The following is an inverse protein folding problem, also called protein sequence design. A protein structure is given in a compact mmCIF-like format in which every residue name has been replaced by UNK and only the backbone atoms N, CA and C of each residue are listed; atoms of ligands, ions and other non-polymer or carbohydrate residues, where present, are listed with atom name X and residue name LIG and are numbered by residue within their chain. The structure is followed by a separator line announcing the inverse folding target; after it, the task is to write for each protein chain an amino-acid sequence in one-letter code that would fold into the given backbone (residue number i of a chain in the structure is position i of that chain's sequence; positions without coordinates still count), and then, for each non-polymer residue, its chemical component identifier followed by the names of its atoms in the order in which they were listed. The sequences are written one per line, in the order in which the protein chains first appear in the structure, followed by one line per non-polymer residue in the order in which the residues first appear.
data_IF_648538403841
#
_entry.id   IF_648538403841
#
_cell.length_a   1.000
_cell.length_b   1.000
_cell.length_c   1.000
_cell.angle_alpha   90.00
_cell.angle_beta   90.00
_cell.angle_gamma   90.00
#
_symmetry.space_group_name_H-M   'P 1'
#
loop_
_entity.id
_entity.type
_entity.pdbx_description
1 polymer ?
#
# COMPACT_ATOMS: atom_id res chain seq x y z
N UNK A 1 6.41 -0.09 14.25
CA UNK A 1 7.41 0.56 12.91
C UNK A 1 8.87 0.08 12.49
N UNK A 2 8.95 -0.12 11.21
CA UNK A 2 9.90 -0.33 10.44
C UNK A 2 11.14 0.16 9.73
N UNK A 3 10.58 1.74 9.32
CA UNK A 3 11.44 2.38 8.90
C UNK A 3 12.46 3.12 9.81
N UNK A 4 13.67 2.64 9.64
CA UNK A 4 14.60 2.82 11.05
C UNK A 4 15.43 3.92 10.52
N UNK A 5 15.38 4.83 9.49
CA UNK A 5 16.31 6.61 8.91
C UNK A 5 15.55 7.35 9.93
N UNK A 6 14.25 7.28 10.70
CA UNK A 6 13.51 8.20 11.49
C UNK A 6 14.10 8.00 12.74
N UNK A 7 13.96 9.53 13.57
CA UNK A 7 13.42 9.35 14.79
C UNK A 7 12.69 9.63 15.27
N UNK A 8 11.92 8.16 16.26
CA UNK A 8 10.70 8.29 16.69
C UNK A 8 10.45 8.15 18.20
N UNK A 9 9.78 9.17 18.83
CA UNK A 9 9.69 8.75 20.20
C UNK A 9 7.44 8.82 20.55
N UNK A 10 7.31 7.37 20.82
CA UNK A 10 5.91 7.08 21.33
C UNK A 10 5.47 7.19 22.62
N UNK A 11 4.17 7.46 22.72
CA UNK A 11 3.56 7.24 23.57
C UNK A 11 3.43 6.11 24.14
N UNK A 12 4.23 5.69 25.80
CA UNK A 12 4.46 4.58 26.31
C UNK A 12 3.15 4.44 27.37
N UNK A 13 2.62 3.49 26.74
CA UNK A 13 2.28 2.30 27.84
C UNK A 13 2.39 2.12 28.96
N UNK A 14 3.95 2.05 29.21
CA UNK A 14 4.07 1.16 30.70
C UNK A 14 3.77 2.64 31.82
N UNK A 15 4.46 3.70 30.91
CA UNK A 15 4.13 4.82 31.86
C UNK A 15 2.95 5.67 31.71
N UNK A 16 2.11 5.37 30.98
CA UNK A 16 0.57 6.70 30.97
C UNK A 16 -0.58 5.35 30.46
N UNK A 17 -1.74 5.82 31.00
CA UNK A 17 -2.91 5.01 30.62
C UNK A 17 -2.99 5.55 29.16
N UNK A 18 -3.49 4.70 28.47
CA UNK A 18 -3.84 4.69 27.19
C UNK A 18 -5.26 5.82 26.89
N UNK A 19 -5.03 6.37 25.94
CA UNK A 19 -6.84 7.00 25.87
C UNK A 19 -7.65 6.21 25.21
N UNK A 20 -8.25 6.14 25.44
CA UNK A 20 -9.97 5.30 24.95
C UNK A 20 -10.27 5.92 24.16
N UNK A 21 -9.58 5.70 22.65
CA UNK A 21 -9.80 5.81 21.28
C UNK A 21 -9.12 4.59 20.03
N UNK A 22 -10.44 4.03 19.44
CA UNK A 22 -9.89 3.19 18.59
C UNK A 22 -10.09 3.39 17.68
N UNK A 23 -9.54 3.03 16.36
CA UNK A 23 -9.56 2.46 15.05
C UNK A 23 -10.59 1.67 14.98
N UNK A 24 -12.28 2.08 14.06
CA UNK A 24 -12.92 1.52 13.96
C UNK A 24 -13.35 1.88 12.47
N UNK A 25 -13.20 0.64 11.28
CA UNK A 25 -13.41 1.36 9.78
C UNK A 25 -14.83 1.70 9.19
N UNK A 26 -15.03 2.18 8.22
CA UNK A 26 -16.92 2.11 7.91
C UNK A 26 -16.98 0.44 7.72
N UNK A 27 -18.18 0.78 7.31
CA UNK A 27 -18.65 -1.09 6.72
C UNK A 27 -18.40 -0.96 5.54
N UNK A 28 -18.04 -0.16 4.58
CA UNK A 28 -18.06 -0.14 3.08
C UNK A 28 -16.01 -0.17 3.41
N UNK A 29 -15.39 -0.19 4.12
CA UNK A 29 -14.19 -0.24 4.28
C UNK A 29 -13.51 -1.80 4.85
N UNK A 30 -14.91 -2.62 4.99
CA UNK A 30 -14.44 -3.59 5.48
C UNK A 30 -13.75 -4.73 4.39
N UNK A 31 -12.82 -4.92 4.60
CA UNK A 31 -11.85 -5.85 3.17
C UNK A 31 -12.35 -7.76 3.57
N UNK A 32 -11.68 -8.05 2.44
CA UNK A 32 -11.73 -9.29 2.01
C UNK A 32 -9.98 -9.59 1.43
N UNK A 33 -9.47 -10.57 2.34
CA UNK A 33 -8.18 -11.00 1.94
C UNK A 33 -7.65 -11.46 0.26
N UNK A 34 -6.46 -10.19 0.06
CA UNK A 34 -6.54 -10.43 -1.19
C UNK A 34 -5.44 -11.68 -1.70
N UNK A 35 -6.18 -12.20 -2.83
CA UNK A 35 -5.46 -13.33 -3.23
C UNK A 35 -4.09 -13.65 -4.04
N UNK A 36 -3.40 -12.51 -4.24
CA UNK A 36 -2.42 -11.95 -4.96
C UNK A 36 -1.61 -11.53 -3.76
N UNK A 37 -1.95 -10.60 -2.82
CA UNK A 37 -1.57 -10.16 -1.91
C UNK A 37 -1.72 -10.61 -0.56
N UNK A 38 -0.56 -11.56 -0.20
CA UNK A 38 -0.63 -12.23 1.16
C UNK A 38 -0.80 -11.27 2.37
N UNK A 39 -0.46 -9.91 2.61
CA UNK A 39 -0.05 -9.07 3.45
C UNK A 39 -1.25 -8.08 3.55
N UNK A 40 -2.45 -8.12 2.07
CA UNK A 40 -3.13 -6.97 2.95
C UNK A 40 -4.65 -7.43 1.98
N UNK A 41 -6.21 -6.74 2.29
CA UNK A 41 -7.10 -6.79 2.04
C UNK A 41 -7.27 -6.17 0.90
N UNK A 42 -7.53 -6.42 -0.37
CA UNK A 42 -7.71 -5.20 -1.38
C UNK A 42 -9.71 -5.12 -2.06
N UNK A 43 -9.84 -6.32 -1.77
CA UNK A 43 -11.79 -6.43 -2.11
C UNK A 43 -12.63 -6.20 -0.98
N UNK A 44 -13.40 -5.22 -1.29
CA UNK A 44 -14.55 -4.86 -0.13
C UNK A 44 -15.59 -5.76 -0.25
N UNK A 45 -16.27 -5.97 0.93
CA UNK A 45 -17.23 -6.56 1.05
C UNK A 45 -18.25 -5.63 0.44
N UNK A 46 -19.54 -6.65 -0.23
CA UNK A 46 -20.49 -5.38 -0.39
C UNK A 46 -21.53 -5.47 0.05
N UNK A 47 -21.49 -4.42 0.76
CA UNK A 47 -22.53 -3.78 1.68
C UNK A 47 -24.20 -3.45 1.17
N UNK A 48 -24.53 -2.99 0.30
CA UNK A 48 -25.56 -2.07 -0.37
C UNK A 48 -27.06 -2.85 -0.22
N UNK A 49 -26.84 -4.41 0.26
CA UNK A 49 -28.18 -5.16 -0.79
C UNK A 49 -28.89 -6.11 0.63
N UNK A 50 -27.92 -5.56 1.82
CA UNK A 50 -28.22 -6.46 3.46
C UNK A 50 -27.61 -7.82 2.94
N UNK A 51 -27.17 -8.15 2.17
CA UNK A 51 -26.98 -9.65 1.74
C UNK A 51 -25.57 -10.43 3.12
N UNK A 52 -25.21 -11.75 2.44
CA UNK A 52 -24.37 -12.42 3.30
C UNK A 52 -23.05 -11.47 3.57
N UNK A 53 -22.60 -11.09 2.52
CA UNK A 53 -21.32 -9.96 2.29
C UNK A 53 -21.71 -8.81 3.53
N UNK A 54 -22.97 -8.53 3.39
CA UNK A 54 -23.05 -7.53 4.85
C UNK A 54 -23.19 -7.79 5.66
N UNK A 55 -24.00 -8.83 6.09
CA UNK A 55 -23.70 -9.56 7.27
C UNK A 55 -22.60 -9.44 8.09
N UNK A 56 -21.67 -10.26 6.89
CA UNK A 56 -19.98 -10.40 7.76
C UNK A 56 -19.30 -9.04 8.13
N UNK A 57 -19.52 -8.55 7.23
CA UNK A 57 -19.27 -6.87 7.92
C UNK A 57 -19.82 -6.24 8.93
N UNK A 58 -21.06 -5.77 8.95
CA UNK A 58 -21.69 -6.55 10.36
C UNK A 58 -21.13 -6.66 11.29
N UNK A 59 -20.98 -7.95 11.53
CA UNK A 59 -20.45 -8.82 12.98
C UNK A 59 -18.93 -8.35 13.11
N UNK A 60 -18.52 -7.83 11.73
CA UNK A 60 -16.74 -7.81 12.08
C UNK A 60 -17.38 -6.16 13.04
N UNK A 61 -17.85 -5.41 13.20
CA UNK A 61 -17.83 -4.51 13.44
C UNK A 61 -18.36 -4.36 14.46
N UNK A 62 -19.49 -5.77 14.48
CA UNK A 62 -19.73 -5.61 15.82
C UNK A 62 -18.70 -6.31 17.12
N UNK A 63 -17.92 -6.94 16.54
CA UNK A 63 -16.82 -7.72 17.34
C UNK A 63 -15.41 -6.55 17.54
N UNK A 64 -15.39 -5.66 16.94
CA UNK A 64 -14.48 -4.42 17.12
C UNK A 64 -15.09 -3.81 18.31
N UNK A 65 -16.33 -3.61 18.53
CA UNK A 65 -17.21 -2.85 19.51
C UNK A 65 -16.90 -3.68 21.07
N UNK A 66 -17.22 -5.02 20.35
CA UNK A 66 -17.34 -5.93 21.85
C UNK A 66 -15.36 -5.65 22.73
N UNK A 67 -14.40 -5.66 21.03
CA UNK A 67 -13.11 -5.72 21.57
C UNK A 67 -12.78 -4.36 22.52
N UNK A 68 -13.57 -3.35 21.79
CA UNK A 68 -13.19 -2.04 22.63
C UNK A 68 -13.98 -1.73 23.87
N UNK A 69 -15.11 -2.35 24.29
CA UNK A 69 -15.66 -2.69 25.68
C UNK A 69 -14.13 -3.06 26.52
N UNK A 70 -13.79 -4.01 26.23
CA UNK A 70 -13.00 -4.51 27.23
C UNK A 70 -11.83 -3.16 27.75
N UNK A 71 -11.83 -2.04 27.01
CA UNK A 71 -11.13 -0.99 27.51
C UNK A 71 -11.50 -1.08 29.31
N UNK A 72 -13.17 -0.71 29.74
CA UNK A 72 -13.53 -0.33 31.22
C UNK A 72 -12.43 -1.91 32.34
N UNK A 73 -12.26 -3.05 31.37
CA UNK A 73 -11.77 -3.86 32.31
C UNK A 73 -10.22 -3.84 32.44
N UNK A 74 -9.23 -2.87 31.52
CA UNK A 74 -8.45 -2.33 31.67
C UNK A 74 -8.17 -1.32 32.46
N UNK A 75 -8.86 -0.54 32.29
CA UNK A 75 -8.78 0.32 33.92
C UNK A 75 -9.10 -0.05 34.78
N UNK A 76 -10.05 -0.71 35.31
CA UNK A 76 -10.66 -1.29 36.28
C UNK A 76 -9.57 -2.53 36.86
N UNK A 77 -9.07 -2.73 36.10
CA UNK A 77 -7.82 -3.70 36.77
C UNK A 77 -6.31 -3.23 36.62
N UNK A 78 -5.91 -1.43 36.52
CA UNK A 78 -5.19 -0.73 36.81
C UNK A 78 -5.71 -0.11 37.64
N UNK A 79 -6.73 -0.07 38.47
CA UNK A 79 -7.09 0.86 39.42
C UNK A 79 -7.06 -0.48 40.56
N UNK A 80 -7.42 -1.51 40.45
CA UNK A 80 -6.52 -2.14 41.46
C UNK A 80 -5.13 -2.80 41.57
N UNK A 81 -4.80 -1.91 41.07
CA UNK A 81 -3.29 -1.93 41.16
C UNK A 81 -2.67 -3.05 40.45
N UNK A 82 -2.92 -3.42 39.28
CA UNK A 82 -1.88 -4.19 38.44
C UNK A 82 -1.12 -3.18 37.79
N UNK A 83 -0.06 -3.49 37.30
CA UNK A 83 1.23 -2.18 36.83
C UNK A 83 0.50 -2.23 35.00
N UNK A 84 1.03 -1.24 34.95
CA UNK A 84 -0.27 -0.42 33.71
C UNK A 84 0.69 -1.54 32.59
N UNK A 85 1.95 -1.80 32.27
CA UNK A 85 2.53 -2.26 31.33
C UNK A 85 1.97 -3.89 31.42
N UNK A 86 1.16 -4.52 32.14
CA UNK A 86 0.68 -6.07 32.62
C UNK A 86 -0.63 -5.65 32.22
N UNK A 87 -1.10 -4.68 32.59
CA UNK A 87 -2.90 -4.44 32.76
C UNK A 87 -3.07 -4.30 30.84
N UNK A 88 -2.12 -3.42 30.29
CA UNK A 88 -2.56 -2.92 28.22
C UNK A 88 -2.41 -4.46 27.57
N UNK A 89 -1.55 -5.47 27.97
CA UNK A 89 -1.41 -6.52 27.47
C UNK A 89 -2.67 -6.94 26.49
N UNK A 90 -3.84 -6.86 26.74
CA UNK A 90 -4.98 -7.27 27.08
C UNK A 90 -5.71 -6.19 25.78
N UNK A 91 -4.95 -4.83 25.46
CA UNK A 91 -5.49 -3.94 24.49
C UNK A 91 -5.60 -4.16 22.91
N UNK A 92 -6.45 -4.13 22.12
CA UNK A 92 -6.48 -4.65 20.95
C UNK A 92 -5.20 -3.42 20.29
N UNK A 93 -4.49 -4.23 18.66
CA UNK A 93 -3.82 -3.70 17.98
C UNK A 93 -4.20 -2.26 17.30
N UNK A 94 -6.09 -2.01 17.42
CA UNK A 94 -6.42 -1.09 16.81
C UNK A 94 -6.50 0.29 17.76
N UNK A 95 -6.48 0.13 18.99
CA UNK A 95 -6.23 1.19 19.90
C UNK A 95 -5.17 2.66 19.44
N UNK A 96 -5.44 3.46 19.48
CA UNK A 96 -4.73 4.95 18.81
C UNK A 96 -3.21 4.94 19.97
N UNK A 97 -2.47 5.52 19.02
CA UNK A 97 -1.31 5.84 19.98
C UNK A 97 -0.36 7.54 19.13
N UNK A 98 0.26 7.93 20.17
CA UNK A 98 0.95 9.48 19.36
C UNK A 98 2.66 9.16 19.21
N UNK A 99 3.06 9.70 18.50
CA UNK A 99 4.55 10.38 17.91
C UNK A 99 4.60 11.38 17.54
N UNK A 100 5.92 11.51 17.67
CA UNK A 100 7.05 12.05 17.32
C UNK A 100 7.67 11.72 16.51
N UNK A 101 7.65 11.78 15.18
CA UNK A 101 8.23 11.61 13.68
C UNK A 101 9.01 12.69 13.14
N UNK A 102 9.97 12.42 13.49
CA UNK A 102 11.51 13.08 13.24
C UNK A 102 11.97 12.90 11.86
N UNK A 103 12.03 12.83 10.36
CA UNK A 103 12.88 12.62 9.74
C UNK A 103 13.45 13.98 8.63
N UNK A 104 14.75 13.20 8.07
CA UNK A 104 14.84 14.46 6.90
C UNK A 104 14.29 14.20 5.13
N UNK A 105 14.07 15.13 4.65
CA UNK A 105 13.15 14.84 3.49
C UNK A 105 13.14 14.03 2.47
N UNK A 106 15.02 13.86 2.42
CA UNK A 106 15.03 12.42 1.61
C UNK A 106 14.68 11.17 1.61
N UNK A 107 14.35 10.79 3.25
CA UNK A 107 14.11 9.41 3.83
C UNK A 107 12.22 9.49 3.57
N UNK A 108 11.86 10.95 3.79
CA UNK A 108 10.56 11.14 4.01
C UNK A 108 9.79 10.81 3.01
N UNK A 109 10.68 10.93 1.56
CA UNK A 109 10.01 10.78 0.37
C UNK A 109 10.13 9.34 -0.14
N UNK A 110 11.24 7.85 0.53
CA UNK A 110 11.60 7.13 0.27
C UNK A 110 10.49 6.46 1.05
N UNK A 111 9.72 6.93 2.31
CA UNK A 111 8.83 6.48 3.23
C UNK A 111 7.75 6.84 2.25
N UNK A 112 7.63 7.63 1.40
CA UNK A 112 6.09 8.22 0.68
C UNK A 112 6.56 6.98 -0.69
N UNK A 113 7.06 6.88 -0.99
CA UNK A 113 7.24 5.82 -2.36
C UNK A 113 6.81 4.44 -2.08
N UNK A 114 6.96 3.89 -0.50
CA UNK A 114 6.81 2.89 -0.36
C UNK A 114 4.94 2.82 0.43
N UNK A 115 4.54 4.21 0.70
CA UNK A 115 3.63 4.11 1.95
C UNK A 115 2.09 5.14 0.72
N UNK A 116 2.45 5.17 -0.34
CA UNK A 116 1.73 5.61 -1.47
C UNK A 116 1.22 4.73 -2.24
N UNK A 117 2.04 3.60 -2.32
CA UNK A 117 1.87 2.62 -3.39
C UNK A 117 0.40 1.67 -3.08
N UNK A 118 -0.04 1.18 -4.09
CA UNK A 118 -1.63 0.55 -4.03
C UNK A 118 -1.56 -0.90 -2.89
N UNK A 119 -0.28 -1.36 -3.02
CA UNK A 119 -0.31 -2.63 -2.23
C UNK A 119 0.34 -2.25 -0.74
N UNK A 120 0.25 -1.00 -0.13
CA UNK A 120 0.06 -0.85 1.13
C UNK A 120 -1.00 -0.72 1.82
N UNK A 121 -1.23 -1.07 3.50
CA UNK A 121 -2.23 -0.71 4.00
C UNK A 121 -2.94 0.38 3.83
N UNK A 122 -4.43 0.66 3.65
CA UNK A 122 -4.81 1.71 3.07
C UNK A 122 -4.47 2.86 4.49
N UNK A 123 -4.84 2.36 5.67
CA UNK A 123 -4.55 3.04 7.07
C UNK A 123 -3.47 3.80 6.81
N UNK A 124 -2.36 3.51 6.52
CA UNK A 124 -1.19 3.77 6.29
C UNK A 124 -1.15 4.67 5.02
N UNK A 125 -1.80 4.49 4.17
CA UNK A 125 -1.65 5.11 2.60
C UNK A 125 -2.52 6.63 3.13
N UNK A 126 -3.40 7.04 3.97
CA UNK A 126 -3.89 7.84 4.20
C UNK A 126 -3.11 8.69 5.19
N UNK A 127 -2.32 8.09 5.97
CA UNK A 127 -1.15 8.92 6.75
C UNK A 127 -0.34 9.55 5.75
N UNK A 128 -0.20 8.75 4.83
CA UNK A 128 1.26 9.08 3.90
C UNK A 128 0.88 10.19 2.90
N UNK A 129 -0.68 10.23 2.72
CA UNK A 129 -1.32 11.44 1.90
C UNK A 129 -1.12 12.85 2.50
N UNK A 130 -1.83 12.35 3.86
CA UNK A 130 -1.67 13.77 4.66
C UNK A 130 -0.42 14.38 4.56
N UNK A 131 0.97 13.08 4.72
CA UNK A 131 2.34 13.83 4.94
C UNK A 131 2.95 14.51 3.53
N UNK A 132 2.26 14.03 2.24
CA UNK A 132 2.87 14.16 1.05
C UNK A 132 1.71 15.91 1.26
N UNK A 133 0.82 15.71 1.31
CA UNK A 133 -0.10 17.00 1.23
C UNK A 133 0.67 18.16 2.12
N UNK A 134 1.11 17.92 3.08
CA UNK A 134 2.03 18.74 4.30
C UNK A 134 3.32 19.25 3.41
N UNK A 135 3.92 18.44 2.72
CA UNK A 135 5.31 18.73 2.11
C UNK A 135 5.13 19.27 0.51
N UNK A 136 3.91 18.91 -0.24
CA UNK A 136 3.54 20.01 -1.00
C UNK A 136 3.99 21.65 -1.30
N UNK A 137 2.93 22.31 0.06
CA UNK A 137 3.86 23.53 -0.32
C UNK A 137 4.96 24.28 0.39
N UNK A 138 5.54 23.22 1.00
CA UNK A 138 6.60 23.43 1.80
C UNK A 138 8.19 23.09 0.80
N UNK A 139 8.05 22.24 0.03
CA UNK A 139 9.40 22.31 -1.12
C UNK A 139 8.62 21.20 -2.41
N UNK A 140 8.12 22.22 -2.95
CA UNK A 140 7.38 22.14 -3.94
C UNK A 140 7.96 21.32 -5.25
N UNK A 141 9.44 22.35 -5.71
CA UNK A 141 9.88 21.57 -6.56
C UNK A 141 10.59 20.49 -6.23
N UNK A 142 10.50 20.08 -5.14
CA UNK A 142 11.24 18.94 -4.90
C UNK A 142 10.26 17.70 -4.67
N UNK A 143 8.87 17.77 -4.40
CA UNK A 143 7.63 17.00 -4.99
C UNK A 143 7.39 16.88 -6.05
N UNK A 144 7.06 17.88 -7.11
CA UNK A 144 7.51 17.78 -8.72
C UNK A 144 8.38 16.69 -9.21
N UNK A 145 9.86 16.86 -8.72
CA UNK A 145 10.74 15.83 -9.10
C UNK A 145 10.56 14.34 -8.56
N UNK A 146 10.14 14.37 -6.88
CA UNK A 146 9.20 13.30 -6.60
C UNK A 146 8.35 12.37 -7.43
N UNK A 147 7.25 13.30 -8.39
CA UNK A 147 6.00 13.17 -8.74
C UNK A 147 6.94 12.33 -10.27
N UNK A 148 7.82 13.12 -10.67
CA UNK A 148 8.42 12.92 -11.87
C UNK A 148 9.00 11.73 -11.97
N UNK A 149 10.27 11.75 -11.33
CA UNK A 149 11.56 10.55 -11.55
C UNK A 149 10.74 9.33 -10.20
N UNK A 150 10.27 9.41 -9.60
CA UNK A 150 9.63 8.27 -8.36
C UNK A 150 8.39 8.01 -9.01
N UNK A 151 7.35 8.66 -8.38
CA UNK A 151 5.91 8.29 -8.29
C UNK A 151 5.18 7.99 -9.79
N UNK A 152 5.38 8.58 -10.30
CA UNK A 152 5.12 8.35 -11.79
C UNK A 152 5.76 7.85 -13.23
N UNK A 153 7.12 7.18 -12.45
CA UNK A 153 8.47 7.12 -13.70
C UNK A 153 7.93 5.25 -14.06
N UNK A 154 8.34 4.87 -15.11
CA UNK A 154 8.66 3.59 -15.67
C UNK A 154 9.62 3.03 -15.27
N UNK A 155 10.25 2.02 -14.80
CA UNK A 155 11.83 1.44 -14.52
C UNK A 155 11.64 0.29 -15.45
N UNK A 156 12.29 0.40 -16.80
CA UNK A 156 12.36 -0.65 -17.54
C UNK A 156 13.96 -1.44 -17.15
N UNK A 157 13.63 -2.58 -17.29
CA UNK A 157 15.05 -3.81 -17.25
C UNK A 157 15.55 -3.57 -18.56
N UNK A 158 16.55 -4.10 -18.61
CA UNK A 158 17.53 -4.38 -20.05
C UNK A 158 16.74 -4.92 -20.62
N UNK A 159 16.17 -6.33 -20.44
CA UNK A 159 15.37 -7.10 -21.68
C UNK A 159 14.46 -6.29 -22.12
N UNK A 160 13.69 -5.43 -21.18
CA UNK A 160 12.15 -4.41 -21.39
C UNK A 160 12.87 -3.29 -22.67
N UNK A 161 13.72 -2.70 -22.62
CA UNK A 161 14.87 -1.33 -23.52
C UNK A 161 15.20 -2.03 -24.94
N UNK A 162 15.75 -3.54 -24.44
CA UNK A 162 16.26 -4.54 -25.52
C UNK A 162 14.59 -4.41 -26.58
N UNK A 163 13.90 -4.78 -25.82
CA UNK A 163 12.38 -5.41 -26.97
C UNK A 163 11.83 -4.19 -27.11
N UNK A 164 11.59 -3.28 -26.01
CA UNK A 164 11.36 -1.70 -27.00
C UNK A 164 12.19 -1.12 -28.37
N UNK A 165 13.53 -1.56 -28.21
CA UNK A 165 14.34 -1.03 -29.05
C UNK A 165 14.16 -2.00 -30.70
N UNK A 166 13.98 -2.90 -30.82
CA UNK A 166 13.68 -3.58 -31.24
C UNK A 166 12.08 -3.86 -32.16
N UNK A 167 11.17 -3.19 -31.10
CA UNK A 167 10.01 -2.91 -31.84
C UNK A 167 9.93 -1.67 -32.78
N UNK A 168 10.41 -0.65 -31.94
CA UNK A 168 10.69 0.60 -32.60
C UNK A 168 11.30 0.28 -33.62
N UNK A 169 12.72 -0.14 -33.91
CA UNK A 169 13.10 -0.51 -35.48
C UNK A 169 12.05 -0.91 -36.19
N UNK A 170 11.70 -2.36 -35.51
CA UNK A 170 10.81 -3.01 -37.02
C UNK A 170 9.44 -1.99 -37.10
N UNK A 171 9.03 -1.02 -36.45
CA UNK A 171 8.18 -0.17 -36.52
C UNK A 171 8.78 1.06 -38.06
N UNK A 172 9.82 1.40 -37.46
CA UNK A 172 10.16 2.24 -38.54
C UNK A 172 10.58 1.44 -39.54
N UNK A 173 10.70 0.12 -39.95
CA UNK A 173 10.51 -0.60 -41.22
C UNK A 173 10.39 -1.16 -41.82
N UNK A 174 8.95 -0.53 -41.56
CA UNK A 174 7.49 -0.80 -42.43
C UNK A 174 8.11 -0.68 -43.89
N UNK A 175 8.73 0.04 -44.59
CA UNK A 175 9.15 -0.16 -46.25
C UNK A 175 10.16 -1.08 -46.46
N UNK A 176 10.29 -1.97 -45.89
CA UNK A 176 11.20 -2.99 -46.48
C UNK A 176 10.80 -4.89 -45.54
N UNK A 177 9.64 -5.20 -45.96
CA UNK A 177 9.30 -6.89 -46.27
C UNK A 177 10.04 -7.49 -45.03
N UNK A 178 10.45 -7.49 -43.43
CA UNK A 178 10.82 -7.80 -42.36
C UNK A 178 9.55 -8.76 -41.72
N UNK A 179 9.68 -9.64 -41.47
CA UNK A 179 8.72 -10.86 -40.66
C UNK A 179 8.38 -9.91 -39.36
N UNK A 180 7.20 -9.84 -38.78
CA UNK A 180 7.31 -9.34 -37.86
C UNK A 180 7.39 -10.51 -36.36
N UNK A 181 8.00 -11.35 -36.68
CA UNK A 181 7.30 -12.05 -35.71
C UNK A 181 8.09 -12.42 -34.12
N UNK A 182 8.89 -11.81 -33.81
CA UNK A 182 9.66 -11.54 -32.46
C UNK A 182 10.00 -10.24 -31.80
N UNK A 183 9.47 -9.26 -33.02
CA UNK A 183 10.18 -7.81 -32.57
C UNK A 183 9.05 -6.85 -31.06
N UNK A 184 9.57 -6.51 -29.92
CA UNK A 184 9.11 -6.72 -28.91
C UNK A 184 8.70 -7.11 -27.80
N UNK A 185 9.23 -8.67 -27.96
CA UNK A 185 9.23 -9.71 -27.18
C UNK A 185 10.59 -10.03 -25.83
N UNK A 186 10.49 -10.22 -24.98
CA UNK A 186 11.19 -10.34 -23.79
C UNK A 186 12.12 -12.03 -24.36
N UNK A 187 13.73 -11.75 -24.03
CA UNK A 187 13.96 -13.00 -24.15
C UNK A 187 14.13 -13.27 -22.48
N UNK A 188 12.94 -13.92 -21.98
CA UNK A 188 12.87 -14.64 -20.85
C UNK A 188 12.03 -15.92 -21.24
N UNK A 189 12.22 -17.42 -20.39
CA UNK A 189 11.44 -18.05 -20.14
C UNK A 189 10.55 -17.77 -18.58
N UNK A 190 10.81 -16.59 -18.15
CA UNK A 190 10.13 -16.33 -16.25
C UNK A 190 8.68 -15.78 -17.19
N UNK A 191 7.93 -16.15 -16.45
CA UNK A 191 6.39 -16.11 -16.59
C UNK A 191 6.08 -14.66 -15.83
N UNK A 192 6.87 -14.33 -14.40
CA UNK A 192 6.68 -13.23 -13.82
C UNK A 192 7.23 -11.98 -14.81
N UNK A 193 8.22 -11.71 -15.03
CA UNK A 193 9.37 -10.95 -15.64
C UNK A 193 8.18 -10.83 -17.12
N UNK A 194 7.64 -11.31 -18.05
CA UNK A 194 6.65 -11.15 -19.40
C UNK A 194 5.31 -10.88 -18.53
N UNK A 195 4.38 -11.30 -17.70
CA UNK A 195 3.62 -10.56 -16.95
C UNK A 195 3.68 -9.14 -16.74
N UNK A 196 4.91 -8.94 -15.97
CA UNK A 196 5.46 -7.86 -15.62
C UNK A 196 5.47 -6.57 -16.76
N UNK A 197 6.23 -7.05 -17.84
CA UNK A 197 6.41 -6.15 -19.36
C UNK A 197 4.49 -6.27 -19.80
N UNK A 198 3.89 -6.96 -20.00
CA UNK A 198 2.75 -6.84 -20.75
C UNK A 198 2.02 -5.72 -19.88
N UNK A 199 2.35 -5.72 -18.90
CA UNK A 199 1.53 -4.62 -17.46
C UNK A 199 2.55 -3.10 -17.91
N UNK A 200 3.53 -3.06 -17.88
CA UNK A 200 4.20 -2.04 -18.60
C UNK A 200 3.88 -1.12 -19.66
N UNK A 201 3.72 -2.39 -20.69
CA UNK A 201 3.47 -2.09 -22.51
C UNK A 201 2.03 -1.72 -22.29
N UNK A 202 0.62 -2.03 -21.54
CA UNK A 202 -0.20 -1.43 -21.02
C UNK A 202 -0.29 0.17 -20.78
N UNK A 203 0.87 0.33 -19.91
CA UNK A 203 0.89 1.63 -19.20
C UNK A 203 1.44 2.80 -20.74
N UNK A 204 2.50 2.48 -21.40
CA UNK A 204 3.53 2.48 -22.04
C UNK A 204 2.62 2.95 -23.61
N UNK A 205 0.67 2.50 -23.70
CA UNK A 205 0.11 2.89 -24.60
C UNK A 205 0.70 1.62 -25.71
N UNK A 206 1.30 0.65 -25.74
CA UNK A 206 1.99 -0.14 -26.60
C UNK A 206 0.68 -1.46 -27.01
N UNK A 207 0.20 -1.77 -28.19
CA UNK A 207 -0.48 -2.37 -28.81
C UNK A 207 -0.17 -3.57 -28.04
N UNK A 208 -1.56 -4.59 -27.68
CA UNK A 208 -1.07 -5.84 -26.88
C UNK A 208 -0.94 -7.06 -28.49
N UNK A 209 0.05 -7.67 -27.30
CA UNK A 209 0.43 -8.90 -28.51
C UNK A 209 -0.70 -9.87 -28.72
N UNK A 210 -1.13 -10.31 -29.59
CA UNK A 210 -1.77 -11.49 -29.70
C UNK A 210 -1.40 -12.93 -29.27
N UNK A 211 -1.68 -13.74 -28.23
CA UNK A 211 -0.64 -14.56 -27.97
C UNK A 211 -0.58 -15.46 -29.21
N UNK A 212 0.56 -15.58 -29.80
CA UNK A 212 0.99 -16.29 -30.95
C UNK A 212 0.33 -18.12 -30.66
N UNK A 213 -0.60 -18.22 -31.33
CA UNK A 213 -0.74 -19.33 -31.56
C UNK A 213 -0.10 -20.16 -31.73
N UNK A 214 -0.23 -21.31 -30.56
CA UNK A 214 0.71 -22.80 -30.81
C UNK A 214 -0.23 -23.78 -31.32
#
# INVERSE_FOLDING_TARGET
IRHRTANVNEYSARYSIMPDRFYTPTIEEVRKQSASNRQGGEERFSTGSGGEEARTAEEFLTYLKDVESAYQRYLGLTDQGVSREMARIGLPVNIYTEWYWKCDLHNTLRFLGLRLDAHAQSEIRDYARAMAALLEPIAPATMEAFRDYEMESIRLTRLEVEALRSEIAAGLDRGSGGSPGEAGSLATDNRRERSEWDAKRGVLGLPAREPGGA
#
